data_IF_438756695578
#
_entry.id   IF_438756695578
#
_cell.length_a   1.000
_cell.length_b   1.000
_cell.length_c   1.000
_cell.angle_alpha   90.00
_cell.angle_beta   90.00
_cell.angle_gamma   90.00
#
_symmetry.space_group_name_H-M   'P 1'
#
loop_
_entity.id
_entity.type
_entity.pdbx_description
1 polymer ?
#
# COMPACT_ATOMS: atom_id res chain seq x y z
N UNK A 1 -11.02 -23.44 5.88
CA UNK A 1 -10.54 -22.67 6.93
C UNK A 1 -10.87 -22.08 6.39
N UNK A 2 -11.52 -20.62 7.36
CA UNK A 2 -12.25 -19.80 7.01
C UNK A 2 -11.50 -18.65 6.78
N UNK A 3 -11.84 -16.82 6.67
CA UNK A 3 -10.91 -15.64 6.67
C UNK A 3 -11.19 -15.45 7.98
N UNK A 4 -11.28 -15.82 8.79
CA UNK A 4 -11.11 -16.06 10.66
C UNK A 4 -9.88 -16.81 10.86
N UNK A 5 -9.94 -17.59 10.14
CA UNK A 5 -9.06 -18.97 11.03
C UNK A 5 -8.16 -18.24 10.30
N UNK A 6 -7.71 -18.18 8.95
CA UNK A 6 -6.46 -17.65 8.19
C UNK A 6 -5.84 -16.45 9.09
N UNK A 7 -6.95 -15.17 9.59
CA UNK A 7 -6.10 -13.95 10.04
C UNK A 7 -5.19 -14.61 11.36
N UNK A 8 -6.31 -15.36 12.17
CA UNK A 8 -5.92 -15.34 13.84
C UNK A 8 -4.48 -16.39 13.41
N UNK A 9 -4.09 -17.57 12.45
CA UNK A 9 -2.99 -18.14 12.40
C UNK A 9 -1.98 -16.98 11.71
N UNK A 10 -1.94 -15.91 10.74
CA UNK A 10 -0.90 -15.21 10.72
C UNK A 10 -0.66 -13.74 11.76
N UNK A 11 -1.32 -13.69 12.55
CA UNK A 11 -1.30 -13.08 13.68
C UNK A 11 -0.41 -14.17 14.78
N UNK A 12 -0.80 -15.05 14.83
CA UNK A 12 -0.07 -15.77 15.61
C UNK A 12 1.52 -15.89 15.25
N UNK A 13 1.15 -16.30 13.89
CA UNK A 13 3.11 -16.30 13.15
C UNK A 13 3.56 -14.64 13.11
N UNK A 14 3.39 -13.85 13.43
CA UNK A 14 3.63 -12.74 13.62
C UNK A 14 4.26 -12.17 14.66
N UNK A 15 3.32 -12.99 15.89
CA UNK A 15 3.36 -12.54 17.52
C UNK A 15 4.41 -13.48 17.85
N UNK A 16 4.52 -14.46 17.28
CA UNK A 16 5.84 -15.50 17.56
C UNK A 16 7.02 -15.21 16.59
N UNK A 17 6.81 -14.71 15.54
CA UNK A 17 8.28 -13.98 15.18
C UNK A 17 8.69 -12.59 15.56
N UNK A 18 7.96 -11.48 16.04
CA UNK A 18 8.34 -10.87 16.90
C UNK A 18 8.82 -10.61 18.46
N UNK A 19 8.18 -11.50 18.95
CA UNK A 19 8.91 -12.03 20.56
C UNK A 19 9.97 -12.52 20.41
N UNK A 20 10.29 -14.07 19.04
CA UNK A 20 12.02 -14.19 19.09
C UNK A 20 12.81 -13.24 18.23
N UNK A 21 12.43 -12.01 18.14
CA UNK A 21 13.34 -10.92 17.93
C UNK A 21 13.29 -10.16 19.07
N UNK A 22 12.52 -10.20 20.45
CA UNK A 22 12.00 -8.81 21.67
C UNK A 22 11.72 -7.98 21.02
N UNK A 23 10.29 -7.79 20.28
CA UNK A 23 9.69 -6.72 19.84
C UNK A 23 8.07 -7.71 20.76
N UNK A 24 7.38 -6.23 20.36
CA UNK A 24 5.63 -6.57 20.69
C UNK A 24 5.39 -7.33 19.25
N UNK A 25 4.32 -7.79 19.38
CA UNK A 25 3.71 -8.55 17.92
C UNK A 25 2.59 -7.17 17.92
N UNK A 26 2.62 -6.16 18.48
CA UNK A 26 1.72 -5.41 18.40
C UNK A 26 2.50 -3.82 17.71
N UNK A 27 3.68 -3.74 17.51
CA UNK A 27 4.15 -2.82 16.59
C UNK A 27 4.31 -3.75 15.24
N UNK A 28 3.95 -4.82 14.67
CA UNK A 28 3.71 -5.22 13.32
C UNK A 28 2.29 -5.38 13.23
N UNK A 29 1.72 -4.09 11.78
CA UNK A 29 0.45 -3.90 11.06
C UNK A 29 0.12 -4.97 10.12
N UNK A 30 -0.93 -5.61 9.96
CA UNK A 30 -1.27 -7.08 9.60
C UNK A 30 -1.99 -6.11 8.21
N UNK A 31 -1.27 -6.44 6.85
CA UNK A 31 -2.52 -5.86 5.44
C UNK A 31 -2.41 -6.79 5.34
N UNK A 32 -3.99 -6.78 4.91
CA UNK A 32 -4.87 -7.64 3.82
C UNK A 32 -4.96 -7.24 2.17
N UNK A 33 -4.29 -7.64 1.35
CA UNK A 33 -5.05 -7.74 -0.22
C UNK A 33 -6.33 -8.30 -0.06
N UNK A 34 -7.01 -7.20 -0.14
CA UNK A 34 -8.80 -7.40 -0.45
C UNK A 34 -9.38 -7.66 -1.75
N UNK A 35 -8.10 -7.10 -2.72
CA UNK A 35 -8.71 -7.32 -3.59
C UNK A 35 -9.22 -8.58 -4.29
N UNK A 36 -10.38 -8.82 -5.04
CA UNK A 36 -11.08 -9.64 -5.56
C UNK A 36 -12.07 -9.92 -4.68
N UNK A 37 -12.55 -9.85 -3.58
CA UNK A 37 -12.90 -10.04 -2.50
C UNK A 37 -14.33 -9.06 -1.64
N UNK A 38 -15.06 -9.44 -2.11
CA UNK A 38 -16.49 -8.64 -1.68
C UNK A 38 -16.63 -8.23 -0.16
N UNK A 39 -17.32 -7.06 0.01
CA UNK A 39 -16.97 -6.03 1.04
C UNK A 39 -17.48 -6.85 2.38
N UNK A 40 -18.67 -8.11 2.60
CA UNK A 40 -18.60 -8.98 3.39
C UNK A 40 -17.18 -9.67 3.76
N UNK A 41 -17.00 -10.34 3.10
CA UNK A 41 -15.59 -10.90 3.33
C UNK A 41 -14.49 -10.22 3.76
N UNK A 42 -14.33 -8.57 3.23
CA UNK A 42 -13.48 -7.53 3.92
C UNK A 42 -13.64 -7.25 5.11
N UNK A 43 -15.10 -6.73 5.69
CA UNK A 43 -15.53 -6.85 7.00
C UNK A 43 -15.43 -8.06 7.69
N UNK A 44 -15.39 -8.93 7.16
CA UNK A 44 -15.04 -10.63 8.26
C UNK A 44 -13.32 -9.98 8.38
N UNK A 45 -12.41 -10.01 7.43
CA UNK A 45 -11.44 -9.52 7.76
C UNK A 45 -11.15 -8.70 9.03
N UNK A 46 -11.81 -7.51 8.71
CA UNK A 46 -11.79 -6.48 9.77
C UNK A 46 -12.08 -6.92 11.02
N UNK A 47 -13.02 -7.82 11.46
CA UNK A 47 -13.48 -7.94 12.72
C UNK A 47 -12.46 -8.90 13.12
N UNK A 48 -12.01 -9.92 12.06
CA UNK A 48 -10.72 -10.74 12.74
C UNK A 48 -9.41 -10.63 13.08
N UNK A 49 -9.05 -8.91 12.88
CA UNK A 49 -8.41 -8.52 13.55
C UNK A 49 -7.22 -7.73 12.23
N UNK A 50 -7.33 -7.80 10.84
CA UNK A 50 -6.58 -7.29 10.28
C UNK A 50 -6.22 -5.64 10.42
N UNK A 51 -5.64 -5.14 10.50
CA UNK A 51 -5.04 -3.29 10.43
C UNK A 51 -5.34 -2.78 9.58
N UNK A 52 -4.72 -3.32 8.29
CA UNK A 52 -4.76 -2.18 7.09
C UNK A 52 -5.61 -3.00 5.85
N UNK A 53 -6.39 -2.74 5.15
CA UNK A 53 -7.29 -3.00 4.12
C UNK A 53 -5.98 -2.92 3.00
N UNK A 54 -6.27 -3.14 1.84
CA UNK A 54 -5.42 -2.40 0.25
C UNK A 54 -5.75 -3.29 -0.79
N UNK A 55 -5.74 -2.14 -1.68
CA UNK A 55 -6.55 -3.04 -3.26
C UNK A 55 -5.41 -2.59 -4.15
N UNK A 56 -5.77 -2.99 -5.30
CA UNK A 56 -4.65 -3.03 -6.47
C UNK A 56 -5.60 -2.90 -7.50
N UNK A 57 -6.85 -2.26 -7.55
CA UNK A 57 -7.61 -1.47 -8.26
C UNK A 57 -8.51 -0.37 -7.83
N UNK A 58 -8.25 0.57 -8.88
CA UNK A 58 -8.98 1.88 -8.07
C UNK A 58 -10.76 1.56 -8.29
N UNK A 59 -11.30 1.24 -9.09
CA UNK A 59 -12.88 0.63 -9.17
C UNK A 59 -13.27 -0.19 -8.10
N UNK A 60 -12.22 -1.25 -7.68
CA UNK A 60 -12.21 -1.70 -6.54
C UNK A 60 -12.76 -1.26 -5.24
N UNK A 61 -11.52 -0.31 -5.34
CA UNK A 61 -11.47 0.61 -3.96
C UNK A 61 -12.96 1.64 -3.90
N UNK A 62 -13.05 2.06 -5.29
CA UNK A 62 -14.36 3.32 -4.95
C UNK A 62 -16.13 2.10 -4.94
N UNK A 63 -16.03 0.67 -5.73
CA UNK A 63 -16.96 0.15 -4.96
C UNK A 63 -17.12 -0.39 -3.55
N UNK A 64 -16.17 -1.07 -3.39
CA UNK A 64 -16.20 -1.12 -1.57
C UNK A 64 -16.18 0.13 -0.83
N UNK A 65 -15.75 1.20 -1.24
CA UNK A 65 -15.54 2.73 -0.31
C UNK A 65 -17.03 2.82 -0.15
N UNK A 66 -17.86 3.48 -1.34
CA UNK A 66 -19.29 3.54 -1.42
C UNK A 66 -19.93 2.83 -0.60
N UNK A 67 -19.95 1.85 0.42
CA UNK A 67 -20.46 1.22 1.25
C UNK A 67 -20.11 0.46 2.40
N UNK A 68 -19.19 1.51 2.03
CA UNK A 68 -18.71 1.50 3.45
C UNK A 68 -17.72 0.17 4.36
N UNK A 69 -17.19 -0.42 3.22
CA UNK A 69 -16.45 -1.98 3.40
C UNK A 69 -15.22 -2.10 4.17
N UNK A 70 -14.30 -1.13 4.34
CA UNK A 70 -13.24 -0.65 4.76
C UNK A 70 -13.50 -0.35 6.39
N UNK A 71 -14.76 0.12 7.05
CA UNK A 71 -14.36 1.08 7.95
C UNK A 71 -14.64 -0.30 9.70
N UNK A 72 -14.11 -0.26 10.21
CA UNK A 72 -13.04 0.79 10.77
C UNK A 72 -11.73 1.23 10.52
N UNK A 73 -10.85 0.46 9.37
CA UNK A 73 -9.80 0.40 9.55
C UNK A 73 -9.40 1.05 7.93
N UNK A 74 -8.40 1.68 7.80
CA UNK A 74 -7.80 2.52 6.64
C UNK A 74 -7.13 1.82 5.51
N UNK A 75 -7.34 2.43 4.62
CA UNK A 75 -6.70 1.77 3.44
C UNK A 75 -6.28 2.49 3.12
N UNK A 76 -4.50 1.20 2.16
CA UNK A 76 -3.93 1.37 0.94
C UNK A 76 -4.21 1.22 -0.25
N UNK A 77 -3.09 1.61 -1.27
CA UNK A 77 -3.06 1.24 -2.32
C UNK A 77 -2.02 0.82 -2.82
N UNK A 78 -2.06 -0.72 -3.03
CA UNK A 78 -0.69 -1.16 -3.34
C UNK A 78 -0.42 -1.41 -5.00
N UNK A 79 -1.38 -1.15 -5.89
CA UNK A 79 -1.78 -1.56 -7.39
C UNK A 79 -0.72 -0.55 -7.96
N UNK A 80 -0.66 -0.84 -9.52
CA UNK A 80 0.02 0.96 -10.13
C UNK A 80 -1.16 1.55 -10.42
N UNK A 81 -0.59 2.86 -10.14
CA UNK A 81 -1.55 3.57 -10.25
C UNK A 81 -1.12 4.45 -11.44
N UNK A 82 -2.58 4.95 -12.51
CA UNK A 82 -2.33 5.66 -13.80
C UNK A 82 -2.66 7.21 -13.01
N UNK A 83 -2.18 8.04 -13.60
CA UNK A 83 -1.89 9.57 -13.62
C UNK A 83 -3.32 10.03 -13.63
N UNK A 84 -4.25 9.43 -14.09
CA UNK A 84 -6.22 9.82 -14.36
C UNK A 84 -6.46 9.53 -12.94
N UNK A 85 -6.42 8.44 -12.71
CA UNK A 85 -7.01 7.56 -11.06
C UNK A 85 -6.45 8.61 -10.28
N UNK A 86 -5.35 9.35 -10.17
CA UNK A 86 -4.90 9.78 -8.53
C UNK A 86 -6.30 10.12 -8.32
N UNK A 87 -6.96 11.51 -8.65
CA UNK A 87 -7.87 11.98 -8.43
C UNK A 87 -8.86 11.18 -7.06
N UNK A 88 -9.26 9.92 -7.82
CA UNK A 88 -10.02 9.12 -6.57
C UNK A 88 -9.51 8.73 -5.53
N UNK A 89 -7.86 8.36 -5.42
CA UNK A 89 -7.42 7.88 -4.62
C UNK A 89 -7.02 9.13 -3.24
N UNK A 90 -5.90 10.22 -3.79
CA UNK A 90 -5.71 10.95 -2.93
C UNK A 90 -6.48 11.56 -1.96
N UNK A 91 -6.38 11.87 -0.77
CA UNK A 91 -7.24 12.29 0.19
C UNK A 91 -8.12 10.89 0.59
N UNK A 92 -8.53 10.04 -0.05
CA UNK A 92 -9.50 8.67 0.22
C UNK A 92 -8.25 7.53 0.58
N UNK A 93 -6.95 7.10 0.94
CA UNK A 93 -6.06 6.04 1.20
C UNK A 93 -5.45 6.79 2.45
N UNK A 94 -5.06 6.30 2.76
CA UNK A 94 -3.84 6.50 3.86
C UNK A 94 -2.16 6.46 3.30
N UNK A 95 -2.16 5.75 2.05
CA UNK A 95 -0.89 5.08 1.60
C UNK A 95 -1.15 4.61 0.39
N UNK A 96 0.01 5.24 -0.41
CA UNK A 96 -0.22 5.21 -1.85
C UNK A 96 1.69 3.90 -2.31
N UNK A 97 1.78 3.08 -2.11
CA UNK A 97 2.83 2.13 -2.33
C UNK A 97 3.55 2.29 -3.79
N UNK A 98 2.39 2.31 -4.93
CA UNK A 98 3.10 2.36 -6.13
C UNK A 98 3.95 3.50 -6.82
N UNK A 99 4.17 4.43 -5.95
CA UNK A 99 4.98 5.69 -6.78
C UNK A 99 6.50 5.70 -7.72
N UNK A 100 6.50 5.93 -8.87
CA UNK A 100 7.75 5.14 -9.25
C UNK A 100 8.07 6.21 -10.72
N UNK A 101 7.49 7.03 -10.98
CA UNK A 101 7.85 7.93 -11.43
C UNK A 101 7.60 10.13 -10.65
N UNK A 102 8.84 10.63 -11.74
CA UNK A 102 8.01 12.12 -11.13
C UNK A 102 6.97 12.75 -12.03
N UNK A 103 6.82 12.26 -12.76
CA UNK A 103 4.85 12.53 -13.67
C UNK A 103 3.71 12.54 -12.48
N UNK A 104 3.82 11.12 -11.67
CA UNK A 104 3.18 10.72 -11.01
C UNK A 104 3.11 10.99 -9.63
N UNK A 105 4.55 11.49 -9.33
CA UNK A 105 4.62 12.09 -7.77
C UNK A 105 3.60 13.41 -8.17
N UNK A 106 4.25 14.61 -9.33
CA UNK A 106 3.53 15.84 -9.31
C UNK A 106 1.65 15.89 -9.40
N UNK A 107 0.93 14.32 -10.28
CA UNK A 107 0.00 14.04 -10.11
C UNK A 107 -0.30 14.44 -9.10
N UNK A 108 -0.02 13.51 -7.71
CA UNK A 108 -0.18 13.12 -6.72
C UNK A 108 -0.19 14.44 -5.98
N UNK A 109 1.07 15.30 -5.84
CA UNK A 109 1.29 16.59 -5.38
C UNK A 109 0.29 18.44 -5.70
N UNK A 110 -0.13 17.94 -6.92
CA UNK A 110 -1.15 18.94 -7.41
C UNK A 110 -2.59 18.54 -6.55
N UNK A 111 -2.76 17.38 -6.50
CA UNK A 111 -4.14 16.40 -6.12
C UNK A 111 -4.01 17.12 -4.94
N UNK A 112 -2.90 16.43 -3.51
CA UNK A 112 -2.73 17.03 -2.40
C UNK A 112 -3.07 18.33 -1.94
N UNK A 113 -2.26 18.86 -2.41
CA UNK A 113 -2.22 20.59 -2.24
C UNK A 113 -3.76 21.43 -2.65
N UNK A 114 -4.39 20.91 -3.49
CA UNK A 114 -5.80 21.47 -4.23
C UNK A 114 -6.52 20.86 -2.77
N UNK A 115 -6.47 20.05 -2.28
CA UNK A 115 -7.13 19.57 -0.73
C UNK A 115 -6.72 19.75 0.34
N UNK A 116 -5.56 20.96 0.40
CA UNK A 116 -5.03 21.31 1.57
C UNK A 116 -4.35 20.22 2.47
N UNK A 117 -3.71 18.97 1.65
CA UNK A 117 -3.40 17.78 2.14
C UNK A 117 -2.18 17.62 2.01
N UNK A 118 -1.24 16.66 2.91
CA UNK A 118 0.01 15.74 2.32
C UNK A 118 -0.27 14.65 2.18
N UNK A 119 -0.41 13.88 1.12
CA UNK A 119 -0.40 12.38 1.11
C UNK A 119 0.99 11.74 1.25
N UNK A 120 0.82 10.21 1.70
CA UNK A 120 1.68 9.48 2.41
C UNK A 120 2.00 8.34 1.26
N UNK A 121 2.99 8.47 0.40
CA UNK A 121 3.54 7.35 -0.57
C UNK A 121 4.96 6.52 0.19
N UNK A 122 5.07 5.39 -0.72
CA UNK A 122 5.97 4.79 -1.14
C UNK A 122 6.63 4.89 -2.18
N UNK A 123 8.02 5.07 -2.26
CA UNK A 123 8.62 4.80 -4.05
C UNK A 123 8.56 2.93 -4.08
N UNK A 124 8.04 2.82 -5.23
CA UNK A 124 8.31 1.92 -6.06
C UNK A 124 9.38 1.23 -7.00
N UNK A 125 10.36 0.39 -6.29
CA UNK A 125 11.68 0.02 -7.06
C UNK A 125 11.65 -1.39 -7.56
N UNK A 126 11.74 -1.63 -8.51
CA UNK A 126 12.22 -2.70 -9.32
C UNK A 126 13.73 -3.09 -9.26
N UNK A 127 13.72 -3.92 -8.08
CA UNK A 127 14.91 -4.73 -7.96
C UNK A 127 15.43 -6.27 -8.74
N UNK A 128 14.07 -6.36 -9.09
CA UNK A 128 14.76 -7.96 -10.46
C UNK A 128 14.99 -7.17 -11.72
N UNK A 129 14.72 -6.08 -12.11
CA UNK A 129 15.10 -5.43 -13.61
C UNK A 129 13.74 -6.25 -14.62
N UNK A 130 12.73 -6.64 -13.78
CA UNK A 130 11.70 -7.15 -15.20
C UNK A 130 11.08 -6.30 -15.79
N UNK A 131 11.09 -5.83 -16.92
CA UNK A 131 10.71 -4.99 -17.74
C UNK A 131 9.62 -4.80 -17.69
N UNK A 132 8.33 -6.32 -17.13
CA UNK A 132 7.30 -6.68 -17.12
C UNK A 132 6.29 -5.77 -15.57
N UNK A 133 7.20 -5.18 -14.50
CA UNK A 133 6.56 -4.82 -13.50
C UNK A 133 7.35 -3.57 -13.50
N UNK A 134 6.09 -2.84 -12.57
CA UNK A 134 6.36 -1.42 -12.40
C UNK A 134 7.61 -1.32 -11.26
N UNK A 135 7.82 0.18 -10.77
CA UNK A 135 8.94 0.71 -9.97
C UNK A 135 9.96 1.24 -10.93
N UNK A 136 11.02 2.30 -9.82
CA UNK A 136 12.18 2.44 -10.76
C UNK A 136 13.06 1.46 -10.68
N UNK A 137 14.19 2.02 -11.90
CA UNK A 137 15.64 1.06 -11.35
C UNK A 137 16.09 1.66 -9.90
N UNK A 138 16.73 0.65 -9.54
CA UNK A 138 17.76 1.00 -8.12
C UNK A 138 18.50 2.21 -8.36
N UNK A 139 19.14 2.18 -9.45
CA UNK A 139 19.71 3.63 -10.29
C UNK A 139 19.24 4.94 -10.40
N UNK A 140 18.01 4.71 -10.49
CA UNK A 140 17.06 5.69 -11.07
C UNK A 140 16.13 6.33 -9.31
N UNK A 141 16.82 5.27 -8.41
CA UNK A 141 15.66 6.09 -6.97
C UNK A 141 16.44 7.39 -6.33
N UNK A 142 17.40 7.34 -6.81
CA UNK A 142 18.38 9.04 -6.46
C UNK A 142 17.58 10.07 -6.85
N UNK A 143 17.53 10.26 -8.03
CA UNK A 143 16.76 11.06 -9.28
C UNK A 143 15.56 11.57 -8.51
N UNK A 144 14.94 10.45 -8.41
CA UNK A 144 13.35 10.34 -7.83
C UNK A 144 13.27 10.73 -6.22
N UNK A 145 13.72 10.48 -5.77
CA UNK A 145 13.70 10.85 -4.19
C UNK A 145 14.17 12.79 -4.04
N UNK A 146 14.93 12.64 -5.04
CA UNK A 146 15.54 14.53 -5.26
C UNK A 146 14.02 14.88 -6.28
N UNK A 147 13.46 14.43 -6.84
CA UNK A 147 12.34 14.99 -6.84
C UNK A 147 11.40 15.26 -6.12
N UNK A 148 10.84 14.15 -5.47
CA UNK A 148 10.59 13.92 -4.37
C UNK A 148 10.35 15.31 -3.74
N UNK A 149 11.22 16.08 -2.92
CA UNK A 149 11.46 17.00 -2.18
C UNK A 149 11.26 18.16 -2.95
N UNK A 150 10.74 18.54 -4.15
CA UNK A 150 9.68 19.38 -5.05
C UNK A 150 8.69 19.44 -4.88
N UNK A 151 7.85 18.37 -4.24
CA UNK A 151 6.62 17.78 -4.60
C UNK A 151 6.08 18.48 -3.09
N UNK A 152 5.68 19.65 -2.58
CA UNK A 152 4.97 19.88 -1.07
C UNK A 152 4.02 18.79 -0.83
N UNK A 153 3.24 18.38 -1.93
CA UNK A 153 1.91 17.39 -1.13
C UNK A 153 2.35 16.32 -1.45
N UNK A 154 3.49 16.05 -1.37
CA UNK A 154 3.97 14.17 -0.53
C UNK A 154 4.59 13.92 0.72
N UNK A 155 4.31 12.98 1.55
CA UNK A 155 5.55 12.90 2.34
C UNK A 155 5.65 10.98 1.52
N UNK A 156 7.20 11.70 1.68
CA UNK A 156 7.35 9.87 1.33
C UNK A 156 8.06 9.11 2.55
N UNK A 157 7.36 8.06 2.53
CA UNK A 157 7.59 7.10 4.07
C UNK A 157 8.19 6.02 4.26
N UNK A 158 9.13 5.59 2.60
CA UNK A 158 9.93 4.48 2.32
C UNK A 158 9.70 4.39 1.04
N UNK A 159 10.43 2.85 0.85
CA UNK A 159 10.57 2.39 -0.50
C UNK A 159 9.66 0.97 -0.28
N UNK A 160 9.05 -0.08 -1.42
CA UNK A 160 7.95 -0.78 -1.80
C UNK A 160 8.65 -1.50 -2.91
N UNK A 161 8.94 -2.73 -2.87
CA UNK A 161 9.38 -3.79 -4.20
C UNK A 161 8.47 -5.09 -3.81
N UNK A 162 8.48 -5.53 -5.37
CA UNK A 162 7.78 -6.58 -5.28
C UNK A 162 9.03 -7.89 -5.46
N UNK A 163 9.94 -9.01 -5.04
CA UNK A 163 10.64 -9.47 -5.36
C UNK A 163 10.48 -10.53 -6.60
N UNK A 164 11.31 -11.36 -7.11
CA UNK A 164 11.03 -12.82 -7.50
C UNK A 164 10.51 -13.37 -6.72
N UNK A 165 9.48 -14.37 -6.54
CA UNK A 165 9.41 -15.64 -6.50
C UNK A 165 10.63 -16.33 -6.13
N UNK A 166 11.33 -17.30 -5.49
CA UNK A 166 12.47 -17.92 -5.64
C UNK A 166 13.89 -17.43 -5.47
N UNK A 167 13.87 -16.10 -4.89
CA UNK A 167 14.71 -15.42 -5.25
C UNK A 167 15.43 -14.48 -3.88
N UNK A 168 14.20 -15.05 -3.03
CA UNK A 168 14.43 -14.12 -1.44
C UNK A 168 15.17 -14.23 -0.56
N UNK A 169 16.34 -15.18 -0.92
CA UNK A 169 17.12 -15.74 0.27
C UNK A 169 18.45 -16.29 -0.31
N UNK A 170 19.16 -14.96 -0.28
CA UNK A 170 20.83 -14.61 -0.17
C UNK A 170 20.78 -13.73 1.34
#
# INVERSE_FOLDING_TARGET
MSITENVRMARQKINAAAESAGRSGSEVRLLAATKMNGPEAVQEAIRAGVDICAENRVQEFLSKNAVNAYAPCCVHFIGHLQKNKVKYLVGAVELIHSVDSPELMDAISRRAVSLGIVQDVLLEVNIGGEASKSGVSPDGLEALLAHAALCPGLRVKGLMTIPQIGRAHV
#
